data_IF_701375337893
#
_entry.id   IF_701375337893
#
_cell.length_a   1.000
_cell.length_b   1.000
_cell.length_c   1.000
_cell.angle_alpha   90.00
_cell.angle_beta   90.00
_cell.angle_gamma   90.00
#
_symmetry.space_group_name_H-M   'P 1'
#
loop_
_entity.id
_entity.type
_entity.pdbx_description
1 polymer ?
#
# COMPACT_ATOMS: atom_id res chain seq x y z
N UNK A 1 4.73 42.73 5.74
CA UNK A 1 2.96 43.05 5.78
C UNK A 1 2.18 41.88 6.64
N UNK A 2 1.27 42.41 7.34
CA UNK A 2 0.11 41.54 8.19
C UNK A 2 -1.01 41.49 7.72
N UNK A 3 -1.42 40.68 7.95
CA UNK A 3 -2.68 39.63 6.95
C UNK A 3 -3.39 39.10 8.17
N UNK A 4 -4.65 39.21 7.77
CA UNK A 4 -5.47 38.48 8.84
C UNK A 4 -5.76 36.89 8.14
N UNK A 5 -5.40 36.25 8.92
CA UNK A 5 -5.53 34.47 9.05
C UNK A 5 -6.95 33.85 9.41
N UNK A 6 -7.78 32.93 8.58
CA UNK A 6 -9.30 32.99 9.30
C UNK A 6 -8.87 31.56 9.83
N UNK A 7 -8.58 31.23 11.26
CA UNK A 7 -8.81 29.92 11.81
C UNK A 7 -10.23 29.51 13.03
N UNK A 8 -10.04 28.01 11.80
CA UNK A 8 -11.80 27.33 12.14
C UNK A 8 -11.51 27.08 14.34
N UNK A 9 -12.14 27.85 14.54
CA UNK A 9 -12.67 27.56 15.68
C UNK A 9 -12.07 28.19 16.68
N UNK A 10 -11.48 29.53 16.18
CA UNK A 10 -10.52 30.37 17.70
C UNK A 10 -11.19 31.64 17.41
N UNK A 11 -11.70 32.37 18.57
CA UNK A 11 -11.91 33.16 18.86
C UNK A 11 -11.16 34.71 18.64
N UNK A 12 -11.58 35.88 18.39
CA UNK A 12 -10.91 37.02 17.96
C UNK A 12 -10.27 37.18 16.36
N UNK A 13 -9.10 37.62 16.44
CA UNK A 13 -8.25 37.95 15.39
C UNK A 13 -6.65 37.59 15.23
N UNK A 14 -6.62 36.96 14.02
CA UNK A 14 -5.42 36.17 14.13
C UNK A 14 -4.64 36.93 12.62
N UNK A 15 -3.83 37.90 12.87
CA UNK A 15 -2.56 38.30 11.94
C UNK A 15 -1.31 37.54 11.92
N UNK A 16 -1.17 37.25 10.55
CA UNK A 16 0.49 36.60 10.96
C UNK A 16 1.01 37.87 9.22
N UNK A 17 2.70 37.54 9.09
CA UNK A 17 3.10 38.11 8.08
C UNK A 17 3.57 36.92 7.19
N UNK A 18 4.44 37.60 6.35
CA UNK A 18 4.33 36.50 4.76
C UNK A 18 5.18 35.47 4.74
N UNK A 19 5.90 35.58 6.22
CA UNK A 19 6.92 34.33 6.49
C UNK A 19 6.71 33.19 7.69
N UNK A 20 5.67 34.17 8.34
CA UNK A 20 5.10 33.59 9.37
C UNK A 20 6.15 33.42 10.73
N UNK A 21 7.17 34.47 10.31
CA UNK A 21 8.05 35.04 11.83
C UNK A 21 7.33 35.74 12.64
N UNK A 22 6.12 36.08 12.38
CA UNK A 22 5.50 37.06 13.42
C UNK A 22 3.74 36.82 13.54
N UNK A 23 3.34 35.58 14.52
CA UNK A 23 2.32 35.28 14.65
C UNK A 23 1.05 36.53 16.08
N UNK A 24 0.28 37.13 15.74
CA UNK A 24 -0.32 37.75 17.02
C UNK A 24 -2.15 37.63 16.72
N UNK A 25 -2.44 36.86 17.92
CA UNK A 25 -3.64 37.02 18.50
C UNK A 25 -4.18 37.80 19.32
N UNK A 26 -5.08 38.73 18.90
CA UNK A 26 -6.00 40.33 19.80
C UNK A 26 -4.38 40.88 20.21
N UNK A 27 -3.79 41.55 18.81
CA UNK A 27 -2.50 42.42 19.30
C UNK A 27 -1.46 41.42 19.82
N UNK A 28 -1.45 40.58 20.74
CA UNK A 28 -0.74 39.75 20.92
C UNK A 28 0.41 39.36 20.62
N UNK A 29 1.78 39.25 20.71
CA UNK A 29 2.63 38.44 19.73
C UNK A 29 2.51 36.95 20.26
N UNK A 30 2.45 36.19 19.56
CA UNK A 30 2.44 34.58 19.91
C UNK A 30 3.82 33.92 19.73
N UNK A 31 4.13 33.23 20.69
CA UNK A 31 5.75 31.98 20.27
C UNK A 31 5.31 30.98 19.77
N UNK A 32 6.38 30.53 19.02
CA UNK A 32 6.55 29.41 17.65
C UNK A 32 7.37 28.59 18.35
N UNK A 33 7.12 27.70 18.18
CA UNK A 33 7.94 25.96 18.51
C UNK A 33 8.25 25.21 17.23
N UNK A 34 8.84 24.25 17.34
CA UNK A 34 9.51 23.50 16.27
C UNK A 34 8.84 21.97 16.53
N UNK A 35 8.03 21.30 16.01
CA UNK A 35 7.47 20.16 16.05
C UNK A 35 8.71 19.20 15.18
N UNK A 36 9.14 18.33 15.80
CA UNK A 36 9.71 17.44 14.87
C UNK A 36 9.01 15.97 15.43
N UNK A 37 8.87 14.92 14.48
CA UNK A 37 8.55 14.07 13.85
C UNK A 37 8.94 13.16 13.44
N UNK A 38 9.31 11.54 13.54
CA UNK A 38 10.66 10.53 13.18
C UNK A 38 10.37 10.77 12.07
N UNK A 39 9.24 10.88 10.85
CA UNK A 39 9.23 10.67 9.75
C UNK A 39 9.52 12.34 8.90
N UNK A 40 10.32 13.33 9.99
CA UNK A 40 9.59 14.92 9.35
C UNK A 40 11.60 15.28 9.84
N UNK A 41 12.72 15.37 9.68
CA UNK A 41 13.87 15.51 10.10
C UNK A 41 14.40 16.93 10.74
N UNK A 42 13.70 17.63 9.79
CA UNK A 42 13.50 19.05 9.64
C UNK A 42 12.53 19.81 10.74
N UNK A 43 11.05 19.40 10.83
CA UNK A 43 10.46 19.75 11.80
C UNK A 43 9.43 20.61 10.93
N UNK A 44 8.30 21.02 11.92
CA UNK A 44 7.69 22.03 11.56
C UNK A 44 7.51 23.29 12.75
N UNK A 45 7.26 24.74 12.17
CA UNK A 45 6.94 25.66 13.01
C UNK A 45 5.38 25.69 13.39
N UNK A 46 4.98 25.81 14.49
CA UNK A 46 3.96 25.48 15.49
C UNK A 46 3.64 26.47 16.41
N UNK A 47 2.53 26.97 16.36
CA UNK A 47 2.30 28.29 17.46
C UNK A 47 0.89 27.27 18.40
N UNK A 48 0.39 27.78 19.53
CA UNK A 48 -0.56 27.53 20.06
C UNK A 48 -1.38 28.72 20.46
N UNK A 49 -2.81 28.35 20.43
CA UNK A 49 -3.35 29.65 20.25
C UNK A 49 -4.72 29.23 20.75
N UNK A 50 -5.06 29.47 22.03
CA UNK A 50 -6.61 28.89 22.73
C UNK A 50 -6.19 27.54 23.18
N UNK A 51 -5.03 27.03 23.74
CA UNK A 51 -4.88 26.02 23.68
C UNK A 51 -4.92 25.36 22.70
N UNK A 52 -4.94 25.44 21.47
CA UNK A 52 -5.06 24.35 20.03
C UNK A 52 -4.00 24.69 19.56
N UNK A 53 -3.31 23.79 19.19
CA UNK A 53 -2.16 23.88 18.08
C UNK A 53 -2.49 23.87 16.73
N UNK A 54 -1.71 24.95 15.81
CA UNK A 54 -1.71 25.44 14.49
C UNK A 54 -0.28 25.33 13.89
N UNK A 55 -0.29 25.13 12.71
CA UNK A 55 1.06 24.91 11.95
C UNK A 55 1.11 26.05 11.29
N UNK A 56 2.61 27.03 11.41
CA UNK A 56 2.99 28.06 10.81
C UNK A 56 2.55 28.25 9.44
N UNK A 57 3.22 27.50 8.83
CA UNK A 57 3.00 27.30 7.29
C UNK A 57 1.11 27.32 7.10
N UNK A 58 0.23 26.67 7.58
CA UNK A 58 -1.00 27.01 7.16
C UNK A 58 -1.78 28.19 7.89
N UNK A 59 -1.10 28.57 8.76
CA UNK A 59 -1.74 30.38 9.06
C UNK A 59 -1.32 31.05 8.05
N UNK A 60 0.10 31.42 7.53
CA UNK A 60 0.20 32.38 6.34
C UNK A 60 -0.65 31.91 5.41
N UNK A 61 -0.45 30.41 4.75
CA UNK A 61 -1.59 30.12 3.54
C UNK A 61 -2.86 30.34 3.93
N UNK A 62 -3.59 30.67 4.37
CA UNK A 62 -5.03 30.88 4.71
C UNK A 62 -4.82 32.89 4.79
N UNK A 63 -3.99 33.16 5.37
CA UNK A 63 -3.90 34.90 4.82
C UNK A 63 -3.66 35.56 3.74
N UNK A 64 -2.88 34.52 2.85
CA UNK A 64 -1.71 35.49 1.83
C UNK A 64 -2.06 34.26 0.59
N UNK A 65 -2.52 32.77 0.57
CA UNK A 65 -2.64 31.95 -0.62
C UNK A 65 -4.24 31.89 -0.71
N UNK A 66 -4.89 32.16 -2.08
CA UNK A 66 -5.94 31.94 -2.11
C UNK A 66 -5.50 30.33 -2.53
N UNK A 67 -6.91 29.92 -2.02
CA UNK A 67 -7.38 28.34 -2.55
C UNK A 67 -8.32 28.40 -3.84
N UNK A 68 -7.96 27.78 -4.41
CA UNK A 68 -8.89 27.75 -5.66
C UNK A 68 -9.97 26.76 -6.10
N UNK A 69 -9.43 25.67 -4.76
CA UNK A 69 -10.32 24.48 -4.96
C UNK A 69 -10.66 24.26 -3.64
N UNK A 70 -11.12 25.04 -2.61
CA UNK A 70 -11.34 24.96 -0.80
C UNK A 70 -12.34 23.62 -0.78
N UNK A 71 -12.85 22.91 -1.51
CA UNK A 71 -13.45 21.55 -1.18
C UNK A 71 -12.57 20.48 -1.37
N UNK A 72 -11.84 20.64 -2.29
CA UNK A 72 -10.99 19.26 -2.82
C UNK A 72 -9.54 19.90 -1.76
N UNK A 73 -9.29 20.93 -1.67
CA UNK A 73 -7.71 21.16 -1.59
C UNK A 73 -7.67 21.66 -0.22
N UNK A 74 -7.15 20.83 0.94
CA UNK A 74 -7.42 20.80 2.16
C UNK A 74 -5.96 20.49 3.03
N UNK A 75 -4.62 20.40 1.89
CA UNK A 75 -3.50 20.59 2.57
C UNK A 75 -3.23 21.69 2.11
N UNK A 76 -1.85 22.14 2.84
CA UNK A 76 -0.80 23.26 2.45
C UNK A 76 -0.03 22.30 2.04
N UNK A 77 1.23 22.70 0.82
CA UNK A 77 2.31 22.00 0.33
C UNK A 77 3.42 23.31 -0.11
N UNK A 78 4.39 23.17 0.67
CA UNK A 78 6.13 23.56 0.46
C UNK A 78 6.49 23.23 -0.95
N UNK A 79 6.44 24.37 -1.61
CA UNK A 79 6.83 24.33 -3.18
C UNK A 79 8.77 23.51 -3.09
N UNK A 80 9.36 23.95 -2.46
CA UNK A 80 10.64 23.26 -2.71
C UNK A 80 10.99 22.62 -1.26
N UNK A 81 9.71 22.01 -1.11
CA UNK A 81 9.86 21.02 0.09
C UNK A 81 10.75 21.04 1.75
N UNK A 82 11.34 22.04 1.93
CA UNK A 82 11.38 23.04 3.30
C UNK A 82 10.18 23.31 3.92
N UNK A 83 10.27 22.20 5.05
CA UNK A 83 9.28 22.67 6.25
C UNK A 83 9.27 23.56 7.01
N UNK A 84 10.75 24.17 6.72
CA UNK A 84 10.82 25.66 7.51
C UNK A 84 10.62 26.75 6.68
N UNK A 85 10.85 26.75 5.63
CA UNK A 85 10.28 28.02 4.47
C UNK A 85 9.05 28.44 4.19
N UNK A 86 8.62 28.95 5.45
CA UNK A 86 6.81 29.19 5.50
C UNK A 86 6.45 30.26 4.56
N UNK A 87 7.56 31.29 3.79
CA UNK A 87 7.18 32.45 2.68
C UNK A 87 5.91 31.84 2.27
N UNK A 88 4.72 32.64 2.07
CA UNK A 88 3.74 32.33 1.36
C UNK A 88 3.75 32.06 -0.17
N UNK A 89 4.85 32.51 -0.68
CA UNK A 89 4.93 32.76 -2.51
C UNK A 89 5.50 31.14 -2.37
N UNK A 90 6.48 30.32 -1.46
CA UNK A 90 6.38 29.00 -1.23
C UNK A 90 5.45 28.06 -1.10
N UNK A 91 4.29 28.69 -0.64
CA UNK A 91 3.06 27.89 -0.08
C UNK A 91 1.99 27.52 -1.31
N UNK A 92 1.20 26.51 -1.16
CA UNK A 92 0.43 25.86 -2.33
C UNK A 92 -0.94 25.55 -1.65
N UNK A 93 -2.06 25.35 -2.11
CA UNK A 93 -3.30 24.81 -1.50
C UNK A 93 -3.04 23.46 -2.70
N UNK A 94 -3.47 22.35 -2.24
CA UNK A 94 -3.49 21.21 -2.79
C UNK A 94 -3.87 20.19 -1.88
N UNK A 95 -4.08 18.75 -2.78
CA UNK A 95 -4.73 17.40 -1.98
C UNK A 95 -3.37 16.29 -1.82
N UNK A 96 -4.05 15.38 -1.29
CA UNK A 96 -2.54 14.06 -1.55
C UNK A 96 -2.32 13.65 -3.20
N UNK A 97 -2.64 14.26 -4.09
CA UNK A 97 -1.99 13.82 -5.64
C UNK A 97 -1.21 15.03 -5.57
N UNK A 98 -1.45 16.08 -5.22
CA UNK A 98 -0.93 17.31 -5.47
C UNK A 98 0.33 16.96 -4.67
N UNK A 99 0.40 16.89 -3.22
CA UNK A 99 1.85 16.26 -2.39
C UNK A 99 2.49 15.04 -3.32
N UNK A 100 1.62 14.30 -3.70
CA UNK A 100 2.82 12.80 -4.39
C UNK A 100 3.56 13.57 -5.55
N UNK A 101 2.78 14.45 -6.62
CA UNK A 101 3.41 14.71 -8.10
C UNK A 101 4.50 15.40 -7.40
N UNK A 102 4.23 16.37 -6.25
CA UNK A 102 5.28 17.13 -5.69
C UNK A 102 6.96 16.62 -5.09
N UNK A 103 6.32 15.99 -4.52
CA UNK A 103 7.42 14.34 -3.70
C UNK A 103 8.42 14.24 -5.05
N UNK A 104 7.67 13.67 -6.09
CA UNK A 104 7.93 12.90 -7.42
C UNK A 104 8.43 13.77 -8.26
N UNK A 105 8.32 15.57 -8.35
CA UNK A 105 8.93 16.38 -9.20
C UNK A 105 10.42 16.88 -8.23
N UNK A 106 10.44 16.92 -7.30
CA UNK A 106 11.33 16.93 -6.38
C UNK A 106 12.43 15.92 -6.10
N UNK A 107 12.24 14.66 -6.22
CA UNK A 107 12.91 13.70 -6.72
C UNK A 107 13.24 12.91 -4.86
N UNK A 108 12.10 12.90 -4.59
CA UNK A 108 12.12 12.17 -2.98
C UNK A 108 11.94 10.40 -3.47
N UNK A 109 13.09 9.93 -2.96
CA UNK A 109 13.48 8.59 -2.55
C UNK A 109 12.01 7.63 -2.26
N UNK A 110 11.63 7.02 -2.86
CA UNK A 110 10.48 6.09 -2.77
C UNK A 110 8.68 6.88 -3.27
N UNK A 111 9.55 8.10 -3.36
CA UNK A 111 8.22 8.61 -4.40
C UNK A 111 8.04 8.58 -6.07
N UNK A 112 7.06 7.51 -6.08
CA UNK A 112 7.08 7.85 -7.80
C UNK A 112 7.48 6.07 -7.90
N UNK A 113 8.31 5.59 -7.61
CA UNK A 113 9.23 4.29 -7.50
C UNK A 113 7.61 3.31 -8.05
N UNK A 114 6.98 3.64 -7.26
CA UNK A 114 5.91 2.51 -6.73
C UNK A 114 4.81 2.13 -8.06
N UNK A 115 5.09 2.91 -9.06
CA UNK A 115 3.80 2.64 -10.13
C UNK A 115 4.52 2.58 -11.71
N UNK A 116 5.69 3.48 -11.38
CA UNK A 116 6.38 3.40 -12.79
C UNK A 116 7.29 2.15 -12.86
N UNK A 117 7.77 1.83 -12.10
CA UNK A 117 8.50 0.30 -12.44
C UNK A 117 7.94 -0.80 -12.26
N UNK A 118 7.01 -1.65 -13.24
CA UNK A 118 6.32 -2.90 -12.84
C UNK A 118 7.21 -3.66 -12.24
N UNK A 119 8.93 -3.52 -12.11
CA UNK A 119 9.39 -4.71 -11.52
C UNK A 119 9.47 -4.58 -10.18
N UNK A 120 9.08 -3.13 -9.37
CA UNK A 120 8.66 -2.65 -8.07
C UNK A 120 7.68 -3.52 -7.29
N UNK A 121 8.30 -4.67 -6.12
CA UNK A 121 7.30 -5.35 -5.32
C UNK A 121 7.23 -4.81 -4.20
N UNK A 122 7.63 -3.61 -3.79
CA UNK A 122 7.91 -2.82 -2.60
C UNK A 122 8.97 -3.86 -1.52
N UNK A 123 8.53 -3.12 0.01
CA UNK A 123 9.56 -4.09 0.59
C UNK A 123 9.62 -5.50 0.77
N UNK A 124 9.17 -6.39 -0.41
CA UNK A 124 9.01 -7.75 -0.30
C UNK A 124 10.69 -8.17 -0.44
N UNK A 125 10.38 -9.26 0.47
CA UNK A 125 11.84 -10.49 0.46
C UNK A 125 11.77 -11.24 -0.99
N UNK A 126 10.84 -11.41 -1.51
CA UNK A 126 11.31 -12.05 -2.85
C UNK A 126 11.33 -10.87 -3.83
N UNK A 127 12.52 -11.02 -5.05
CA UNK A 127 12.10 -10.53 -6.07
C UNK A 127 11.29 -9.93 -6.59
N UNK A 128 11.77 -9.62 -7.51
CA UNK A 128 10.78 -9.60 -9.45
C UNK A 128 11.40 -10.52 -10.06
N UNK A 129 12.66 -10.76 -10.11
CA UNK A 129 12.97 -12.23 -11.39
C UNK A 129 12.28 -13.09 -10.26
N UNK A 130 12.58 -13.22 -9.14
CA UNK A 130 12.50 -14.91 -8.49
C UNK A 130 10.70 -14.66 -8.28
N UNK A 131 9.30 -14.09 -8.30
CA UNK A 131 8.41 -13.99 -8.61
C UNK A 131 7.70 -14.40 -9.97
N UNK A 132 8.76 -13.94 -11.20
CA UNK A 132 8.46 -14.68 -12.00
C UNK A 132 8.53 -16.35 -12.00
N UNK A 133 9.41 -16.71 -11.37
CA UNK A 133 9.76 -18.05 -11.47
C UNK A 133 8.89 -18.69 -10.86
N UNK A 134 8.34 -18.04 -9.81
CA UNK A 134 7.80 -18.34 -9.16
C UNK A 134 6.15 -18.74 -9.56
N UNK A 135 5.92 -17.80 -10.08
CA UNK A 135 4.69 -17.88 -11.47
C UNK A 135 4.38 -18.49 -12.29
N UNK A 136 5.33 -19.34 -12.52
CA UNK A 136 6.12 -20.35 -13.52
C UNK A 136 5.74 -21.65 -12.66
N UNK A 137 6.01 -21.98 -11.58
CA UNK A 137 6.07 -22.73 -11.27
C UNK A 137 4.73 -23.36 -10.59
N UNK A 138 3.86 -22.20 -10.55
CA UNK A 138 2.50 -22.39 -10.04
C UNK A 138 1.69 -22.62 -11.28
N UNK A 139 1.59 -22.09 -12.28
CA UNK A 139 1.41 -22.55 -13.60
C UNK A 139 1.60 -24.03 -13.96
N UNK A 140 2.62 -24.32 -13.81
CA UNK A 140 3.17 -26.04 -13.55
C UNK A 140 2.72 -26.93 -12.74
N UNK A 141 1.34 -26.26 -12.03
CA UNK A 141 0.60 -26.82 -10.84
C UNK A 141 1.33 -27.18 -9.45
N UNK A 142 2.69 -26.35 -9.11
CA UNK A 142 2.72 -26.36 -7.94
C UNK A 142 2.24 -26.27 -6.67
N UNK A 143 2.26 -26.04 -5.77
CA UNK A 143 1.50 -25.60 -4.73
C UNK A 143 2.03 -24.19 -3.56
N UNK A 144 0.90 -23.27 -3.76
CA UNK A 144 1.32 -22.20 -3.01
C UNK A 144 2.15 -22.40 -1.56
N UNK A 145 1.80 -23.43 -1.17
CA UNK A 145 2.37 -23.79 0.38
C UNK A 145 3.69 -24.56 0.48
N UNK A 146 4.07 -25.52 -0.86
CA UNK A 146 5.34 -26.01 -0.96
C UNK A 146 6.37 -24.86 -1.20
N UNK A 147 6.18 -23.86 -2.10
CA UNK A 147 6.60 -22.93 -2.62
C UNK A 147 7.07 -21.77 -1.41
N UNK A 148 5.72 -21.34 -0.62
CA UNK A 148 6.02 -20.69 0.55
C UNK A 148 6.97 -21.24 1.61
N UNK A 149 6.96 -22.71 2.17
CA UNK A 149 7.71 -23.17 2.68
C UNK A 149 9.68 -23.16 2.31
N UNK A 150 9.71 -22.85 0.85
CA UNK A 150 10.91 -23.40 0.08
C UNK A 150 11.57 -21.69 0.51
N UNK A 151 10.83 -20.80 0.23
CA UNK A 151 11.01 -19.33 0.35
C UNK A 151 11.37 -18.94 1.56
N UNK A 152 10.70 -19.50 2.22
CA UNK A 152 10.49 -19.55 3.74
C UNK A 152 9.61 -17.63 4.09
N UNK A 153 8.45 -17.99 3.07
CA UNK A 153 7.15 -17.05 3.37
C UNK A 153 6.06 -17.14 4.07
N UNK A 154 5.51 -16.51 3.66
CA UNK A 154 3.61 -16.66 4.19
C UNK A 154 2.77 -17.39 2.66
N UNK A 155 2.14 -17.90 3.00
CA UNK A 155 1.11 -18.29 1.70
C UNK A 155 0.55 -17.39 0.58
N UNK A 156 0.44 -16.56 1.90
CA UNK A 156 -0.69 -14.96 0.99
C UNK A 156 0.85 -14.62 0.27
N UNK A 157 1.91 -14.57 0.71
CA UNK A 157 3.20 -13.87 -0.35
C UNK A 157 2.91 -14.57 -1.48
N UNK A 158 2.44 -15.78 -1.75
CA UNK A 158 2.93 -16.80 -2.93
C UNK A 158 1.45 -16.38 -3.37
N UNK A 159 0.30 -16.30 -2.83
CA UNK A 159 -1.07 -15.94 -3.48
C UNK A 159 -0.97 -14.66 -3.87
N UNK A 160 -0.32 -13.64 -3.57
CA UNK A 160 -0.46 -12.45 -4.25
C UNK A 160 0.20 -12.41 -5.67
N UNK A 161 1.22 -12.78 -5.53
CA UNK A 161 2.44 -13.36 -6.61
C UNK A 161 1.05 -14.00 -7.34
N UNK A 162 0.30 -15.13 -7.20
CA UNK A 162 -0.42 -15.99 -8.24
C UNK A 162 -1.41 -14.47 -9.30
N UNK A 163 -1.52 -14.29 -8.08
CA UNK A 163 -2.98 -13.10 -9.29
C UNK A 163 -2.56 -11.97 -9.53
N UNK A 164 -0.72 -11.86 -9.38
CA UNK A 164 -0.21 -10.32 -10.12
C UNK A 164 0.42 -11.05 -11.36
N UNK A 165 1.12 -12.55 -11.56
CA UNK A 165 2.16 -12.54 -12.46
C UNK A 165 1.86 -14.35 -13.52
N UNK A 166 0.70 -14.66 -12.76
CA UNK A 166 0.53 -16.56 -12.99
C UNK A 166 -0.33 -16.06 -14.74
N UNK A 167 -0.01 -16.78 -15.65
CA UNK A 167 -1.22 -16.60 -16.96
C UNK A 167 -2.48 -16.88 -16.72
N UNK A 168 -2.24 -18.31 -15.60
CA UNK A 168 -3.61 -19.08 -15.88
C UNK A 168 -4.45 -18.64 -14.46
N UNK A 169 -5.50 -18.16 -14.45
CA UNK A 169 -6.16 -17.61 -13.31
C UNK A 169 -6.96 -18.56 -12.58
N UNK A 170 -6.22 -19.29 -12.70
CA UNK A 170 -6.91 -20.86 -11.57
C UNK A 170 -6.17 -20.92 -9.91
N UNK A 171 -7.68 -21.45 -9.50
CA UNK A 171 -7.14 -21.79 -7.97
C UNK A 171 -5.69 -22.47 -8.07
N UNK A 172 -5.36 -22.28 -6.60
CA UNK A 172 -4.09 -23.20 -6.25
C UNK A 172 -4.92 -24.74 -6.27
N UNK A 173 -4.18 -25.47 -6.60
CA UNK A 173 -4.32 -26.79 -6.52
C UNK A 173 -4.00 -27.18 -4.81
N UNK A 174 -5.54 -27.92 -4.38
CA UNK A 174 -5.21 -28.35 -3.08
C UNK A 174 -4.11 -29.33 -2.22
N UNK A 175 -3.48 -29.95 -3.39
CA UNK A 175 -3.05 -31.18 -3.16
C UNK A 175 -2.23 -31.21 -4.69
N UNK A 176 -0.85 -31.39 -4.14
CA UNK A 176 0.15 -31.95 -4.97
C UNK A 176 0.12 -32.85 -6.31
N UNK A 177 0.24 -32.93 -7.65
CA UNK A 177 0.75 -33.75 -8.76
C UNK A 177 0.57 -35.41 -8.40
N UNK A 178 2.00 -35.00 -7.23
CA UNK A 178 2.29 -36.39 -7.02
C UNK A 178 1.07 -37.07 -5.78
N UNK A 179 0.61 -36.58 -4.88
CA UNK A 179 -0.17 -36.83 -4.30
C UNK A 179 -1.75 -37.32 -5.06
N UNK A 180 -2.18 -37.19 -6.00
CA UNK A 180 -3.14 -37.06 -6.61
C UNK A 180 -2.70 -38.37 -7.84
N UNK A 181 -1.51 -38.72 -8.57
CA UNK A 181 -1.05 -39.58 -9.26
C UNK A 181 -0.79 -41.20 -8.07
N UNK A 182 -0.70 -41.05 -6.96
CA UNK A 182 -0.35 -41.88 -6.40
C UNK A 182 -1.58 -42.64 -5.40
N UNK A 183 -2.72 -41.71 -5.32
CA UNK A 183 -3.84 -41.86 -5.36
C UNK A 183 -4.76 -42.84 -6.07
N UNK A 184 -4.39 -42.39 -7.74
CA UNK A 184 -4.90 -42.88 -8.85
C UNK A 184 -4.41 -44.22 -9.04
N UNK A 185 -3.15 -44.93 -8.82
CA UNK A 185 -2.62 -45.69 -8.54
C UNK A 185 -3.21 -46.71 -7.65
N UNK A 186 -3.26 -46.08 -6.30
CA UNK A 186 -3.93 -46.79 -5.51
C UNK A 186 -5.60 -47.23 -5.97
N UNK A 187 -5.90 -46.65 -7.00
CA UNK A 187 -7.69 -46.55 -7.00
C UNK A 187 -7.49 -47.98 -7.56
N UNK A 188 -6.79 -48.28 -8.51
CA UNK A 188 -6.85 -49.74 -9.21
C UNK A 188 -6.79 -50.59 -8.53
N UNK A 189 -5.85 -51.19 -7.54
CA UNK A 189 -6.15 -52.28 -6.54
C UNK A 189 -6.92 -52.19 -4.96
N UNK A 190 -7.49 -50.89 -4.81
CA UNK A 190 -8.32 -50.63 -3.45
C UNK A 190 -9.64 -50.52 -3.47
N UNK A 191 -10.34 -50.58 -2.66
CA UNK A 191 -11.74 -49.46 -2.71
C UNK A 191 -12.03 -48.17 -2.05
N UNK A 192 -12.34 -47.25 -2.64
CA UNK A 192 -12.79 -46.26 -2.20
C UNK A 192 -12.26 -46.31 -0.45
N UNK A 193 -12.65 -46.77 0.10
CA UNK A 193 -12.37 -46.27 1.26
C UNK A 193 -11.54 -46.84 2.52
N UNK A 194 -10.95 -47.95 1.52
CA UNK A 194 -9.17 -48.06 2.07
C UNK A 194 -8.16 -46.75 1.24
N UNK A 195 -8.29 -46.74 0.57
CA UNK A 195 -7.36 -45.47 -0.34
C UNK A 195 -7.45 -44.23 0.70
N UNK A 196 -8.80 -43.72 1.26
CA UNK A 196 -8.74 -43.15 2.10
C UNK A 196 -8.23 -43.14 3.22
N UNK A 197 -8.56 -43.99 3.80
CA UNK A 197 -7.79 -44.75 5.10
C UNK A 197 -6.12 -44.75 4.50
N UNK A 198 -5.92 -45.42 3.85
CA UNK A 198 -4.48 -45.54 3.30
C UNK A 198 -3.85 -44.12 3.30
N UNK A 199 -3.94 -43.16 2.45
CA UNK A 199 -3.76 -41.98 2.28
C UNK A 199 -3.96 -40.55 3.38
N UNK A 200 -5.04 -40.93 4.07
CA UNK A 200 -5.71 -39.91 5.30
C UNK A 200 -6.50 -38.94 4.31
N UNK A 201 -6.38 -38.92 3.63
CA UNK A 201 -7.74 -37.99 2.13
C UNK A 201 -8.69 -38.42 3.31
N UNK A 202 -9.84 -37.19 2.27
CA UNK A 202 -11.38 -37.03 2.87
C UNK A 202 -11.96 -38.21 1.73
N UNK A 203 -12.61 -38.69 1.96
CA UNK A 203 -13.65 -39.89 1.36
C UNK A 203 -13.76 -39.07 -0.08
N UNK A 204 -14.56 -38.11 0.44
CA UNK A 204 -15.09 -37.06 -0.84
C UNK A 204 -14.07 -36.51 -2.02
N UNK A 205 -12.38 -36.55 -1.31
CA UNK A 205 -11.83 -36.36 -2.08
C UNK A 205 -11.38 -36.86 -3.42
N UNK A 206 -11.09 -38.13 -2.88
CA UNK A 206 -11.15 -39.57 -3.38
C UNK A 206 -11.79 -39.94 -4.26
N UNK A 207 -12.88 -40.05 -3.85
CA UNK A 207 -14.52 -39.91 -4.88
C UNK A 207 -14.41 -39.36 -5.99
N UNK A 208 -14.00 -37.61 -5.46
CA UNK A 208 -14.25 -36.85 -6.99
C UNK A 208 -12.99 -37.30 -7.71
N UNK A 209 -11.42 -37.26 -7.24
CA UNK A 209 -10.54 -37.56 -8.62
C UNK A 209 -11.36 -39.57 -8.97
N UNK A 210 -11.82 -39.97 -8.28
CA UNK A 210 -12.08 -41.49 -9.34
C UNK A 210 -12.67 -41.21 -10.25
N UNK A 211 -14.29 -40.51 -10.05
CA UNK A 211 -15.36 -39.98 -11.04
C UNK A 211 -14.27 -38.87 -12.16
N UNK A 212 -13.59 -38.59 -11.74
CA UNK A 212 -12.55 -37.28 -13.05
C UNK A 212 -12.03 -38.38 -14.15
N UNK A 213 -11.32 -39.33 -13.40
CA UNK A 213 -11.07 -40.11 -14.42
C UNK A 213 -12.02 -41.49 -15.41
N UNK A 214 -13.06 -41.76 -14.73
CA UNK A 214 -13.65 -42.21 -15.59
C UNK A 214 -14.74 -41.56 -16.55
N UNK A 215 -15.01 -40.05 -16.12
CA UNK A 215 -15.88 -39.30 -17.08
C UNK A 215 -14.47 -39.04 -18.48
N UNK A 216 -13.12 -39.14 -18.81
CA UNK A 216 -12.20 -38.82 -19.05
C UNK A 216 -12.01 -40.27 -20.00
N UNK A 217 -11.95 -41.45 -19.78
CA UNK A 217 -12.19 -42.66 -20.39
C UNK A 217 -13.40 -42.64 -21.29
N UNK A 218 -14.72 -42.49 -21.14
CA UNK A 218 -15.94 -42.22 -21.79
C UNK A 218 -15.69 -41.42 -22.83
N UNK A 219 -14.67 -40.33 -22.23
CA UNK A 219 -14.69 -39.29 -23.79
C UNK A 219 -13.83 -39.37 -24.54
N UNK A 220 -12.80 -40.38 -24.65
CA UNK A 220 -11.95 -41.09 -25.56
C UNK A 220 -12.63 -42.14 -26.61
N UNK A 221 -13.03 -43.05 -25.79
CA UNK A 221 -14.03 -43.65 -26.60
C UNK A 221 -15.13 -43.48 -27.40
N UNK A 222 -15.31 -42.18 -27.71
CA UNK A 222 -16.08 -41.71 -28.52
C UNK A 222 -15.36 -41.10 -29.62
#
# INVERSE_FOLDING_TARGET
MLRDANLKGIKGKVRVNEDGSSIYHNDKLINQYTIKSASHSKGYYCCSIENKQFYTHRIVAEAFVQNPKPISYKLVIHKDGDTLNNHFENLLWGNSKTLYQKRVEAGIPGAGVSHIDKKYRGSSSISYDEAIKIAERLDKGETARSIAKEYNVSEMSIIRIRKRYCKKKVASPRYSKDVKSTVLQLLEKYSLKEVAKITGLRYETVRRWEKSVVSKKEDVSL
#
